data_IF_129737090699
#
_entry.id   IF_129737090699
#
_cell.length_a   1.000
_cell.length_b   1.000
_cell.length_c   1.000
_cell.angle_alpha   90.00
_cell.angle_beta   90.00
_cell.angle_gamma   90.00
#
_symmetry.space_group_name_H-M   'P 1'
#
loop_
_entity.id
_entity.type
_entity.pdbx_description
1 polymer ?
#
# COMPACT_ATOMS: atom_id res chain seq x y z
N UNK A 1 -16.10 23.10 4.55
CA UNK A 1 -14.69 22.37 3.61
C UNK A 1 -13.50 21.91 4.03
N UNK A 2 -13.25 21.19 3.46
CA UNK A 2 -11.97 20.44 4.48
C UNK A 2 -10.92 21.17 4.50
N UNK A 3 -10.14 21.34 5.39
CA UNK A 3 -9.11 22.07 5.67
C UNK A 3 -7.94 21.39 4.47
N UNK A 4 -7.14 21.54 4.11
CA UNK A 4 -5.76 21.17 3.25
C UNK A 4 -4.63 21.90 4.04
N UNK A 5 -3.92 20.91 4.82
CA UNK A 5 -2.77 21.67 5.86
C UNK A 5 -1.60 20.82 5.00
N UNK A 6 -0.35 22.08 5.03
CA UNK A 6 0.52 21.71 4.45
C UNK A 6 1.51 22.00 5.24
N UNK A 7 2.64 20.93 5.69
CA UNK A 7 3.45 20.47 6.43
C UNK A 7 4.93 21.42 6.48
N UNK A 8 5.09 22.21 5.04
CA UNK A 8 6.27 22.81 4.89
C UNK A 8 6.98 23.41 3.14
N UNK A 9 6.09 22.91 2.72
CA UNK A 9 5.89 23.42 1.16
C UNK A 9 5.22 24.57 0.88
N UNK A 10 5.39 25.18 -0.23
CA UNK A 10 4.67 26.28 -0.80
C UNK A 10 3.04 25.08 -1.27
N UNK A 11 2.05 25.55 -0.83
CA UNK A 11 0.92 25.24 -1.32
C UNK A 11 0.61 25.09 -3.09
N UNK A 12 0.64 23.83 -3.33
CA UNK A 12 0.21 23.71 -4.90
C UNK A 12 -1.38 23.94 -4.59
N UNK A 13 -1.58 24.91 -5.05
CA UNK A 13 -2.77 25.64 -5.16
C UNK A 13 -4.29 24.73 -6.30
N UNK A 14 -4.29 23.24 -5.90
CA UNK A 14 -5.31 22.50 -6.62
C UNK A 14 -6.35 23.90 -5.75
N UNK A 15 -6.53 24.44 -6.57
CA UNK A 15 -7.31 25.78 -6.70
C UNK A 15 -8.83 25.34 -5.58
N UNK A 16 -9.12 26.08 -5.21
CA UNK A 16 -10.77 25.74 -4.06
C UNK A 16 -11.51 24.92 -5.16
N UNK A 17 -11.99 25.99 -6.02
CA UNK A 17 -12.65 25.24 -7.06
C UNK A 17 -12.49 23.75 -7.26
N UNK A 18 -11.79 23.01 -7.11
CA UNK A 18 -11.17 21.61 -7.15
C UNK A 18 -12.13 20.99 -6.40
N UNK A 19 -12.51 21.50 -5.21
CA UNK A 19 -13.31 20.65 -4.09
C UNK A 19 -14.52 21.31 -3.83
N UNK A 20 -14.59 22.38 -4.49
CA UNK A 20 -16.26 23.29 -3.92
C UNK A 20 -16.81 22.83 -4.67
N UNK A 21 -18.19 21.97 -3.64
CA UNK A 21 -19.06 21.18 -4.54
C UNK A 21 -20.52 21.86 -3.51
N UNK A 22 -21.21 21.98 -4.25
CA UNK A 22 -22.36 22.09 -4.31
C UNK A 22 -23.18 21.31 -3.60
N UNK A 23 -24.50 21.47 -2.73
CA UNK A 23 -25.58 20.25 -2.14
C UNK A 23 -25.37 19.40 -3.89
N UNK A 24 -25.85 20.31 -4.52
CA UNK A 24 -26.19 19.52 -6.22
C UNK A 24 -25.36 18.28 -6.53
N UNK A 25 -23.92 18.62 -6.45
CA UNK A 25 -23.01 17.58 -6.83
C UNK A 25 -22.46 17.17 -6.18
N UNK A 26 -22.84 16.68 -4.65
CA UNK A 26 -22.59 16.20 -3.74
C UNK A 26 -24.02 14.44 -4.19
N UNK A 27 -24.38 15.36 -4.77
CA UNK A 27 -26.01 14.00 -5.02
C UNK A 27 -25.69 13.51 -6.44
N UNK A 28 -25.82 14.82 -7.54
CA UNK A 28 -25.38 14.11 -8.87
C UNK A 28 -23.93 14.32 -9.04
N UNK A 29 -23.01 13.56 -9.12
CA UNK A 29 -21.20 14.28 -9.69
C UNK A 29 -21.50 13.60 -11.11
N UNK A 30 -21.21 14.65 -11.93
CA UNK A 30 -21.25 15.03 -13.43
C UNK A 30 -20.02 14.15 -13.42
N UNK A 31 -19.71 13.25 -14.82
CA UNK A 31 -18.35 12.66 -15.14
C UNK A 31 -17.77 11.17 -14.75
N UNK A 32 -18.46 10.77 -13.90
CA UNK A 32 -18.23 9.69 -13.49
C UNK A 32 -18.59 8.89 -13.97
N UNK A 33 -17.42 7.26 -13.71
CA UNK A 33 -17.73 6.33 -14.32
C UNK A 33 -19.04 5.53 -14.36
N UNK A 34 -20.04 4.98 -15.20
CA UNK A 34 -21.05 3.99 -14.90
C UNK A 34 -20.96 3.15 -13.75
N UNK A 35 -19.69 2.43 -13.74
CA UNK A 35 -19.77 1.66 -12.31
C UNK A 35 -19.64 2.40 -11.10
N UNK A 36 -19.75 3.52 -10.82
CA UNK A 36 -19.88 3.92 -9.98
C UNK A 36 -21.05 4.51 -9.42
N UNK A 37 -21.99 4.70 -10.35
CA UNK A 37 -23.57 4.75 -10.28
C UNK A 37 -24.11 3.43 -9.87
N UNK A 38 -23.50 2.65 -9.78
CA UNK A 38 -24.14 1.17 -9.92
C UNK A 38 -23.97 0.98 -8.25
N UNK A 39 -22.40 1.31 -8.03
CA UNK A 39 -21.61 1.24 -6.48
C UNK A 39 -22.47 2.21 -5.61
N UNK A 40 -22.64 3.00 -6.02
CA UNK A 40 -22.98 4.31 -5.30
C UNK A 40 -24.14 3.98 -4.19
N UNK A 41 -25.41 3.22 -4.94
CA UNK A 41 -27.14 3.17 -4.34
C UNK A 41 -26.24 2.01 -3.26
N UNK A 42 -24.99 0.68 -3.30
CA UNK A 42 -25.11 0.09 -1.99
C UNK A 42 -23.96 0.70 -1.17
N UNK A 43 -23.13 2.09 -1.72
CA UNK A 43 -22.25 2.63 -0.30
C UNK A 43 -23.24 3.38 0.21
N UNK A 44 -23.72 3.96 -0.45
CA UNK A 44 -25.16 5.17 0.58
C UNK A 44 -25.48 3.83 1.31
N UNK A 45 -26.75 2.87 1.07
CA UNK A 45 -27.47 1.86 1.79
C UNK A 45 -26.54 2.25 2.82
N UNK A 46 -24.81 1.31 2.72
CA UNK A 46 -23.53 1.26 3.91
C UNK A 46 -23.89 2.09 4.65
N UNK A 47 -23.47 3.01 4.02
CA UNK A 47 -22.97 4.56 4.79
C UNK A 47 -23.80 4.98 5.99
N UNK A 48 -25.49 4.78 5.69
CA UNK A 48 -26.41 5.34 6.40
C UNK A 48 -26.66 4.22 7.02
N UNK A 49 -26.25 3.09 6.86
CA UNK A 49 -27.04 2.20 7.64
C UNK A 49 -26.63 1.82 9.71
N UNK A 50 -27.88 2.13 10.09
CA UNK A 50 -28.39 2.48 11.27
C UNK A 50 -26.54 1.69 12.66
N UNK A 51 -25.74 2.16 12.93
CA UNK A 51 -25.19 1.79 13.92
C UNK A 51 -25.24 2.37 15.58
N UNK A 52 -25.75 1.86 16.60
CA UNK A 52 -25.28 2.31 17.40
C UNK A 52 -24.27 2.12 18.68
N UNK A 53 -23.84 3.14 19.48
CA UNK A 53 -23.00 3.02 20.44
C UNK A 53 -22.18 3.91 20.25
N UNK A 54 -21.21 4.20 21.06
CA UNK A 54 -20.10 5.20 20.98
C UNK A 54 -19.15 4.67 20.05
N UNK A 55 -18.76 5.61 19.32
CA UNK A 55 -17.45 5.74 18.25
C UNK A 55 -16.19 5.64 19.18
N UNK A 56 -15.29 4.62 18.72
CA UNK A 56 -14.23 4.50 19.12
C UNK A 56 -13.14 3.84 18.14
N UNK A 57 -11.77 4.05 17.66
CA UNK A 57 -10.87 3.78 17.63
C UNK A 57 -10.24 4.24 16.21
N UNK A 58 -9.16 3.59 15.32
CA UNK A 58 -8.93 4.58 14.34
C UNK A 58 -8.80 3.62 13.24
N UNK A 59 -9.81 3.84 11.69
CA UNK A 59 -9.36 2.57 10.79
C UNK A 59 -8.34 3.60 10.14
N UNK A 60 -7.59 2.73 9.74
CA UNK A 60 -6.57 3.09 8.36
C UNK A 60 -6.93 2.11 7.62
N UNK A 61 -6.79 2.86 6.13
CA UNK A 61 -7.07 2.55 4.93
C UNK A 61 -5.97 2.62 4.07
N UNK A 62 -5.67 1.02 4.06
CA UNK A 62 -5.00 1.07 3.04
C UNK A 62 -4.74 -0.06 2.04
N UNK A 63 -5.04 0.17 0.48
CA UNK A 63 -5.43 -0.66 -0.52
C UNK A 63 -4.25 -0.78 -1.29
N UNK A 64 -2.60 -0.62 -0.52
CA UNK A 64 -1.63 -0.72 -1.48
C UNK A 64 -0.70 -2.03 -1.67
N UNK A 65 0.20 -2.14 -2.31
CA UNK A 65 0.77 -3.14 -2.47
C UNK A 65 2.07 -3.74 -1.63
N UNK A 66 2.31 -4.59 -1.43
CA UNK A 66 3.48 -4.99 -0.27
C UNK A 66 4.52 -4.46 0.16
N UNK A 67 5.14 -3.85 -1.27
CA UNK A 67 6.21 -2.61 -0.92
C UNK A 67 5.71 -1.37 -0.02
N UNK A 68 4.54 -0.93 -0.31
CA UNK A 68 3.91 0.24 0.18
C UNK A 68 3.46 -0.14 1.66
N UNK A 69 2.85 -1.16 1.95
CA UNK A 69 2.70 -1.65 2.96
C UNK A 69 3.95 -1.94 4.35
N UNK A 70 5.23 -2.61 3.51
CA UNK A 70 6.46 -2.43 4.99
C UNK A 70 6.71 -0.85 4.44
N UNK A 71 6.96 0.35 3.89
CA UNK A 71 7.38 1.05 4.22
C UNK A 71 6.36 1.87 5.39
N UNK A 72 4.73 1.45 5.49
CA UNK A 72 4.20 1.99 5.64
C UNK A 72 4.43 2.13 6.81
N UNK A 73 4.84 0.49 7.45
CA UNK A 73 4.61 -0.08 8.41
C UNK A 73 5.16 0.49 10.20
N UNK A 74 6.30 1.00 9.74
CA UNK A 74 7.45 1.91 10.79
C UNK A 74 6.04 3.49 11.04
N UNK A 75 5.34 4.14 9.93
CA UNK A 75 4.82 5.10 10.30
C UNK A 75 3.33 4.33 11.16
N UNK A 76 2.99 3.22 11.22
CA UNK A 76 2.10 3.28 12.26
C UNK A 76 1.72 2.74 13.18
N UNK A 77 3.45 2.68 13.58
CA UNK A 77 3.54 2.48 15.36
C UNK A 77 3.30 4.09 15.81
N UNK A 78 3.79 5.18 15.29
CA UNK A 78 3.52 6.62 15.45
C UNK A 78 1.34 6.68 15.84
N UNK A 79 0.84 6.00 15.06
CA UNK A 79 -0.44 6.45 15.09
C UNK A 79 -1.36 6.43 16.60
N UNK A 80 -1.02 5.22 17.42
CA UNK A 80 -1.19 5.11 18.76
C UNK A 80 -1.17 6.66 19.76
N UNK A 81 -0.29 7.09 19.11
CA UNK A 81 0.40 8.46 20.06
C UNK A 81 -0.61 9.16 19.43
N UNK A 82 -0.25 9.30 18.40
CA UNK A 82 -0.93 10.73 17.67
C UNK A 82 -2.16 10.83 18.23
N UNK A 83 -3.34 9.95 17.39
CA UNK A 83 -4.56 9.83 18.02
C UNK A 83 -4.63 9.67 19.49
N UNK A 84 -4.12 9.15 20.26
CA UNK A 84 -4.51 9.06 21.81
C UNK A 84 -5.23 7.80 21.79
N UNK A 85 -4.80 6.51 21.02
CA UNK A 85 -5.58 5.57 20.78
C UNK A 85 -4.43 4.44 21.36
N UNK A 86 -5.41 3.13 21.76
CA UNK A 86 -4.36 1.76 21.86
C UNK A 86 -3.82 0.79 20.49
N UNK A 87 -2.75 0.67 20.62
CA UNK A 87 -2.72 -0.54 18.82
C UNK A 87 -4.06 -1.02 18.69
N UNK A 88 -4.05 -1.90 19.97
CA UNK A 88 -5.53 -2.71 19.28
C UNK A 88 -6.98 -2.11 19.00
N UNK A 89 -7.10 -0.73 19.39
CA UNK A 89 -8.19 0.08 18.73
C UNK A 89 -7.81 0.78 16.90
N UNK A 90 -6.64 0.65 17.05
CA UNK A 90 -5.93 0.87 15.69
C UNK A 90 -6.80 -0.40 14.53
N UNK A 91 -7.38 -0.22 13.46
CA UNK A 91 -8.04 -1.24 12.44
C UNK A 91 -7.19 -0.81 10.80
N UNK A 92 -6.52 -2.05 10.77
CA UNK A 92 -5.74 -1.67 9.44
C UNK A 92 -6.45 -2.75 8.49
N UNK A 93 -7.25 -1.78 7.54
CA UNK A 93 -7.96 -1.99 5.95
C UNK A 93 -7.11 -2.57 4.76
N UNK A 94 -6.66 -3.94 4.53
CA UNK A 94 -6.21 -3.79 3.46
C UNK A 94 -6.49 -4.74 2.65
N UNK A 95 -5.16 -5.27 1.62
CA UNK A 95 -5.25 -5.94 0.11
C UNK A 95 -5.07 -7.09 0.48
N UNK A 96 -5.67 -8.29 0.07
CA UNK A 96 -5.48 -9.60 -0.09
C UNK A 96 -4.40 -10.43 -0.58
N UNK A 97 -3.77 -9.52 -1.39
CA UNK A 97 -2.68 -9.54 -2.23
C UNK A 97 -1.36 -9.81 -1.16
N UNK A 98 -1.27 -9.08 0.07
CA UNK A 98 -0.14 -9.56 1.06
C UNK A 98 -1.14 -10.54 2.45
N UNK A 99 -2.27 -10.80 2.21
CA UNK A 99 -2.50 -11.18 3.39
C UNK A 99 -2.33 -12.42 4.48
N UNK A 100 -0.73 -13.39 3.30
CA UNK A 100 -0.33 -14.69 4.04
C UNK A 100 0.93 -13.84 4.80
N UNK A 101 1.30 -12.97 4.72
CA UNK A 101 2.34 -12.24 5.84
C UNK A 101 1.78 -10.94 6.95
N UNK A 102 0.26 -10.52 6.80
CA UNK A 102 -0.23 -9.46 7.43
C UNK A 102 0.10 -9.80 9.05
N UNK A 103 -0.52 -11.18 9.41
CA UNK A 103 -0.09 -11.23 10.89
C UNK A 103 0.97 -11.21 11.34
N UNK A 104 1.72 -11.32 10.40
CA UNK A 104 3.22 -11.19 11.23
C UNK A 104 3.49 -9.99 10.89
N UNK A 105 3.30 -9.17 10.00
CA UNK A 105 3.79 -7.88 9.72
C UNK A 105 3.67 -6.66 10.67
N UNK A 106 1.86 -6.86 11.19
CA UNK A 106 1.09 -6.41 11.71
C UNK A 106 0.83 -7.02 13.19
N UNK A 107 1.14 -7.83 13.79
CA UNK A 107 0.80 -8.95 15.13
C UNK A 107 0.16 -7.90 16.17
N UNK A 108 0.12 -6.39 16.63
CA UNK A 108 -0.11 -5.63 17.95
C UNK A 108 -1.22 -4.94 16.86
N UNK A 109 -1.99 -5.41 15.70
CA UNK A 109 -3.02 -4.22 15.29
C UNK A 109 -4.05 -5.27 15.24
N UNK A 110 -4.89 -4.38 14.79
CA UNK A 110 -6.49 -5.18 14.26
C UNK A 110 -6.26 -5.40 12.55
N UNK A 111 -6.44 -6.43 12.07
CA UNK A 111 -6.10 -6.56 10.62
C UNK A 111 -7.95 -6.98 9.86
N UNK A 112 -8.23 -5.98 9.04
CA UNK A 112 -9.11 -6.51 8.05
C UNK A 112 -8.35 -6.91 6.79
N UNK A 113 -8.63 -7.95 6.04
CA UNK A 113 -8.09 -7.96 4.64
C UNK A 113 -9.38 -7.75 3.98
N UNK A 114 -9.37 -7.69 2.55
CA UNK A 114 -10.41 -7.56 1.62
C UNK A 114 -9.83 -8.05 0.44
N UNK A 115 -10.56 -8.84 -0.19
CA UNK A 115 -10.27 -8.87 -1.81
C UNK A 115 -10.64 -7.57 -2.46
N UNK A 116 -9.49 -6.81 -3.17
CA UNK A 116 -9.55 -5.58 -3.45
C UNK A 116 -9.94 -6.11 -5.12
N UNK A 117 -9.75 -7.16 -5.89
CA UNK A 117 -10.15 -7.60 -7.34
C UNK A 117 -11.97 -7.66 -6.88
N UNK A 118 -12.47 -8.02 -6.17
CA UNK A 118 -14.05 -8.13 -5.89
C UNK A 118 -14.64 -6.72 -5.83
N UNK A 119 -14.01 -6.36 -4.72
CA UNK A 119 -14.49 -4.84 -4.29
C UNK A 119 -14.57 -4.06 -5.27
N UNK A 120 -13.79 -4.09 -6.33
CA UNK A 120 -13.82 -3.50 -7.29
C UNK A 120 -14.57 -3.67 -8.18
N UNK A 121 -14.92 -4.57 -8.77
CA UNK A 121 -15.70 -5.60 -9.74
C UNK A 121 -16.81 -6.17 -9.19
N UNK A 122 -17.58 -6.28 -7.96
CA UNK A 122 -18.70 -7.32 -7.54
C UNK A 122 -19.56 -6.69 -6.70
N UNK A 123 -20.79 -6.17 -6.68
CA UNK A 123 -21.57 -5.13 -6.53
C UNK A 123 -21.84 -6.01 -4.91
N UNK A 124 -21.91 -6.96 -4.92
CA UNK A 124 -22.97 -7.42 -3.34
C UNK A 124 -21.19 -7.74 -2.35
N UNK A 125 -20.26 -8.13 -2.99
CA UNK A 125 -18.95 -8.11 -2.37
C UNK A 125 -18.29 -6.89 -1.42
N UNK A 126 -18.60 -5.40 -2.33
CA UNK A 126 -18.87 -4.47 -2.08
C UNK A 126 -19.44 -4.21 -1.01
N UNK A 127 -20.62 -4.36 -1.11
CA UNK A 127 -21.71 -3.65 -0.01
C UNK A 127 -21.77 -4.59 0.96
N UNK A 128 -21.11 -6.07 1.26
CA UNK A 128 -20.41 -6.59 2.01
C UNK A 128 -19.66 -5.65 2.93
N UNK A 129 -18.60 -5.62 2.24
CA UNK A 129 -17.34 -4.99 3.14
C UNK A 129 -17.87 -3.40 3.43
N UNK A 130 -18.40 -2.22 2.78
CA UNK A 130 -19.48 -1.04 3.24
C UNK A 130 -19.54 -0.93 4.47
N UNK A 131 -20.81 -2.13 4.03
CA UNK A 131 -21.40 -2.38 5.53
C UNK A 131 -20.87 -3.29 6.70
N UNK A 132 -19.59 -3.92 6.96
CA UNK A 132 -18.50 -4.18 7.63
C UNK A 132 -17.56 -2.84 8.00
N UNK A 133 -17.28 -2.68 7.01
CA UNK A 133 -16.77 -0.99 7.45
C UNK A 133 -17.35 0.01 8.26
N UNK A 134 -18.82 0.08 7.79
CA UNK A 134 -19.51 1.26 8.32
C UNK A 134 -19.98 0.62 9.91
N UNK A 135 -20.08 -0.59 10.17
CA UNK A 135 -20.49 -1.56 11.40
C UNK A 135 -18.83 -1.29 11.94
N UNK A 136 -18.11 -0.68 11.82
CA UNK A 136 -16.83 -0.76 12.88
C UNK A 136 -17.24 0.43 13.99
N UNK A 137 -17.64 1.36 13.19
CA UNK A 137 -18.00 2.61 14.10
C UNK A 137 -17.02 3.56 14.92
N UNK A 138 -15.94 3.18 14.08
CA UNK A 138 -15.08 3.90 14.17
C UNK A 138 -15.58 5.43 14.68
N UNK A 139 -14.38 6.34 15.27
CA UNK A 139 -14.26 8.27 15.50
C UNK A 139 -13.46 8.77 14.17
N UNK A 140 -12.22 8.31 13.91
CA UNK A 140 -11.53 8.40 12.96
C UNK A 140 -11.38 7.50 11.72
N UNK A 141 -11.02 7.88 10.66
CA UNK A 141 -10.95 6.92 9.58
C UNK A 141 -9.75 8.28 8.90
N UNK A 142 -8.29 7.29 8.15
CA UNK A 142 -7.36 8.43 7.23
C UNK A 142 -7.00 6.97 6.23
N UNK A 143 -6.77 8.08 5.65
CA UNK A 143 -5.95 6.97 4.21
C UNK A 143 -4.74 8.21 3.90
N UNK A 144 -3.56 7.78 4.12
CA UNK A 144 -2.12 8.32 3.95
C UNK A 144 -1.42 7.98 1.98
N UNK A 145 -2.12 6.90 1.53
CA UNK A 145 -2.15 6.49 0.59
C UNK A 145 -1.70 7.76 -0.42
N UNK A 146 -0.49 8.41 -1.09
CA UNK A 146 -0.28 9.19 -2.10
C UNK A 146 -0.98 8.07 -3.62
N UNK A 147 -0.75 7.42 -4.13
CA UNK A 147 -1.09 7.00 -5.25
C UNK A 147 -2.40 5.86 -5.02
N UNK A 148 -3.73 6.00 -4.89
CA UNK A 148 -4.54 5.24 -4.64
C UNK A 148 -5.77 5.22 -5.72
N UNK A 149 -6.79 4.86 -5.67
CA UNK A 149 -7.80 4.89 -6.43
C UNK A 149 -9.17 5.37 -5.70
N UNK A 150 -9.89 6.43 -5.98
CA UNK A 150 -10.67 7.03 -5.19
C UNK A 150 -11.77 6.17 -4.83
N UNK A 151 -12.19 5.76 -5.67
CA UNK A 151 -13.54 4.40 -5.74
C UNK A 151 -13.05 3.13 -4.87
N UNK A 152 -11.59 3.19 -4.10
CA UNK A 152 -11.53 2.27 -3.57
C UNK A 152 -10.87 2.73 -1.50
N UNK A 153 -10.09 3.33 -1.84
CA UNK A 153 -9.93 3.98 -0.42
C UNK A 153 -10.76 4.81 0.08
N UNK A 154 -11.21 6.15 -1.04
CA UNK A 154 -11.50 7.17 -0.63
C UNK A 154 -13.43 6.99 -0.29
N UNK A 155 -13.75 5.96 -1.34
CA UNK A 155 -15.25 5.69 -0.49
C UNK A 155 -15.21 4.65 0.53
N UNK A 156 -13.78 3.97 1.10
CA UNK A 156 -14.00 3.10 2.50
C UNK A 156 -13.82 4.44 3.31
N UNK A 157 -13.14 5.19 3.38
CA UNK A 157 -12.77 6.02 4.20
C UNK A 157 -14.29 6.84 4.11
N UNK A 158 -15.14 7.11 3.01
CA UNK A 158 -16.09 7.75 3.34
C UNK A 158 -17.42 7.06 3.68
N UNK A 159 -17.42 5.79 3.67
CA UNK A 159 -18.72 4.57 3.63
C UNK A 159 -18.19 4.50 5.49
N UNK A 160 -16.90 4.38 6.04
CA UNK A 160 -17.03 4.68 7.15
C UNK A 160 -18.12 4.79 8.38
N UNK A 161 -18.24 6.38 7.87
CA UNK A 161 -18.54 7.76 8.41
C UNK A 161 -18.58 7.98 9.81
N UNK A 162 -16.64 7.79 9.76
CA UNK A 162 -16.55 8.44 10.70
C UNK A 162 -16.60 9.50 11.59
N UNK A 163 -16.10 10.51 12.41
CA UNK A 163 -16.58 11.56 13.20
C UNK A 163 -15.85 12.53 12.48
N UNK A 164 -14.28 11.85 12.07
CA UNK A 164 -13.23 12.49 11.90
C UNK A 164 -13.02 11.79 10.49
N UNK A 165 -12.67 12.38 8.98
CA UNK A 165 -12.12 11.45 8.37
C UNK A 165 -10.65 12.39 7.60
N UNK A 166 -9.67 11.96 7.17
CA UNK A 166 -8.66 12.75 7.69
C UNK A 166 -7.82 12.14 6.12
N UNK A 167 -7.26 12.29 4.91
CA UNK A 167 -6.56 11.89 3.91
C UNK A 167 -5.88 12.69 3.17
N UNK A 168 -4.58 12.08 2.62
CA UNK A 168 -3.48 12.90 2.18
C UNK A 168 -3.74 13.15 0.61
N UNK A 169 -3.41 13.95 0.31
CA UNK A 169 -3.76 14.78 -0.87
C UNK A 169 -3.07 14.12 -2.31
N UNK A 170 -4.36 13.03 -2.96
CA UNK A 170 -3.54 11.67 -3.65
C UNK A 170 -2.71 12.82 -5.10
N UNK A 171 -2.52 11.80 -5.63
CA UNK A 171 -2.08 12.11 -7.13
C UNK A 171 -3.82 12.24 -8.12
N UNK A 172 -3.58 13.23 -8.47
CA UNK A 172 -4.81 13.75 -9.19
C UNK A 172 -4.28 14.06 -10.62
N UNK A 173 -5.12 13.14 -11.39
CA UNK A 173 -5.26 13.11 -13.07
C UNK A 173 -6.52 13.57 -13.77
N UNK A 174 -6.63 13.65 -14.96
CA UNK A 174 -7.39 14.18 -15.67
C UNK A 174 -8.27 12.83 -15.81
N UNK A 175 -8.58 11.90 -15.76
CA UNK A 175 -9.63 10.85 -15.50
C UNK A 175 -9.94 10.23 -14.35
N UNK A 176 -8.95 10.75 -13.59
CA UNK A 176 -9.71 10.09 -11.84
C UNK A 176 -10.08 12.12 -11.14
N UNK A 177 -9.98 13.00 -11.94
CA UNK A 177 -10.61 14.42 -11.06
C UNK A 177 -11.70 14.12 -10.43
N UNK A 178 -12.53 14.24 -11.30
CA UNK A 178 -14.03 13.79 -10.58
C UNK A 178 -14.48 13.18 -9.48
N UNK A 179 -13.97 11.80 -9.77
CA UNK A 179 -14.28 10.67 -8.43
C UNK A 179 -13.34 11.00 -7.18
N UNK A 180 -12.39 11.47 -7.59
CA UNK A 180 -11.27 12.30 -6.34
C UNK A 180 -12.27 13.72 -5.60
N UNK A 181 -12.45 14.68 -6.78
CA UNK A 181 -13.46 15.96 -6.26
C UNK A 181 -14.75 15.61 -5.60
N UNK A 182 -15.25 14.42 -5.70
CA UNK A 182 -16.29 13.82 -5.03
C UNK A 182 -16.44 13.36 -3.81
N UNK A 183 -15.11 12.61 -3.64
CA UNK A 183 -14.81 11.96 -2.27
C UNK A 183 -14.13 13.04 -1.41
N UNK A 184 -12.81 13.82 -1.60
CA UNK A 184 -12.10 14.65 -1.04
C UNK A 184 -13.07 16.06 -0.84
N UNK A 185 -14.21 16.41 -1.21
CA UNK A 185 -15.28 17.24 -0.76
C UNK A 185 -15.76 16.89 0.10
N UNK A 186 -16.12 15.68 0.89
CA UNK A 186 -16.65 15.04 1.79
C UNK A 186 -15.97 14.56 3.11
N UNK A 187 -14.51 14.77 3.44
CA UNK A 187 -13.66 14.40 4.28
C UNK A 187 -13.18 16.24 4.83
N UNK A 188 -13.06 15.52 6.11
CA UNK A 188 -12.98 16.63 6.96
C UNK A 188 -11.41 17.60 6.71
N UNK A 189 -10.30 16.60 7.08
CA UNK A 189 -9.18 17.02 6.46
C UNK A 189 -8.32 16.47 5.25
N UNK A 190 -7.27 17.74 3.85
CA UNK A 190 -6.71 17.20 3.25
C UNK A 190 -5.45 17.82 3.59
N UNK A 191 -4.29 16.75 3.84
CA UNK A 191 -3.11 17.09 4.21
C UNK A 191 -2.11 16.70 2.83
N UNK A 192 -1.45 17.91 2.67
CA UNK A 192 -0.57 17.90 1.62
C UNK A 192 0.90 17.11 2.17
N UNK A 193 1.29 15.87 1.40
CA UNK A 193 2.26 15.07 1.87
C UNK A 193 3.54 15.47 0.71
N UNK A 194 3.36 16.28 0.12
CA UNK A 194 4.75 16.69 -0.74
C UNK A 194 4.14 16.54 -2.55
N UNK A 195 4.83 17.31 -3.15
CA UNK A 195 4.57 16.74 -4.44
C UNK A 195 5.16 15.82 -5.23
N UNK A 196 4.76 15.65 -6.40
CA UNK A 196 5.75 13.88 -7.04
C UNK A 196 6.87 15.20 -7.72
N UNK A 197 8.40 13.91 -7.94
CA UNK A 197 8.25 12.86 -6.94
C UNK A 197 8.63 12.83 -5.59
N UNK A 198 7.90 12.57 -4.79
CA UNK A 198 8.44 12.71 -3.05
C UNK A 198 8.92 11.20 -2.65
N UNK A 199 9.53 10.38 -2.07
CA UNK A 199 9.35 9.21 -1.58
C UNK A 199 8.66 9.21 -0.65
N UNK A 200 7.82 7.42 -0.41
CA UNK A 200 6.72 7.40 0.46
C UNK A 200 6.76 7.21 1.88
N UNK A 201 8.53 7.03 2.09
CA UNK A 201 8.53 7.49 4.10
C UNK A 201 8.35 8.80 4.14
N UNK A 202 8.71 9.77 3.47
CA UNK A 202 9.21 11.43 3.51
C UNK A 202 7.31 12.01 3.51
N UNK A 203 6.41 11.18 2.66
CA UNK A 203 4.97 11.40 2.97
C UNK A 203 4.58 10.99 4.34
N UNK A 204 4.44 10.08 4.81
CA UNK A 204 4.37 9.07 5.82
C UNK A 204 4.69 10.27 7.06
N UNK A 205 5.86 10.48 6.84
CA UNK A 205 6.61 11.62 7.66
C UNK A 205 5.90 13.05 7.82
N UNK A 206 5.68 13.48 6.76
CA UNK A 206 5.09 14.77 6.50
C UNK A 206 3.30 14.49 7.12
N UNK A 207 2.42 13.72 6.55
CA UNK A 207 1.01 13.17 6.69
C UNK A 207 1.74 13.39 8.33
N UNK A 208 2.26 12.67 9.41
CA UNK A 208 2.47 12.39 10.87
C UNK A 208 2.40 13.74 11.75
N UNK A 209 3.83 14.23 10.51
CA UNK A 209 4.20 15.90 11.23
C UNK A 209 2.70 16.46 11.27
N UNK A 210 2.41 16.76 10.39
CA UNK A 210 0.92 17.72 10.09
C UNK A 210 -0.13 17.59 11.32
N UNK A 211 -0.32 16.29 11.61
CA UNK A 211 -1.57 15.66 12.54
C UNK A 211 -0.55 16.18 13.73
N UNK A 212 0.43 15.72 14.29
CA UNK A 212 1.10 16.00 15.54
C UNK A 212 1.34 17.11 16.02
N UNK A 213 1.44 18.12 14.40
CA UNK A 213 1.87 19.67 14.87
C UNK A 213 3.29 19.56 15.35
N UNK A 214 3.94 18.66 15.26
CA UNK A 214 5.48 18.48 15.48
C UNK A 214 6.17 17.68 14.30
N UNK A 215 7.56 18.62 13.85
CA UNK A 215 8.11 17.99 13.17
C UNK A 215 9.07 16.78 13.55
N UNK A 216 8.46 15.30 12.13
CA UNK A 216 9.09 14.01 12.72
C UNK A 216 10.05 13.99 11.42
N UNK A 217 10.95 13.17 11.91
CA UNK A 217 11.90 12.31 11.28
C UNK A 217 11.72 11.25 10.03
N UNK A 218 11.74 11.05 8.90
CA UNK A 218 11.67 10.03 8.39
C UNK A 218 12.35 8.36 9.27
N UNK A 219 11.61 7.25 9.11
CA UNK A 219 12.01 6.10 10.02
C UNK A 219 12.22 5.11 8.43
N UNK A 220 13.63 4.69 8.43
CA UNK A 220 14.05 3.50 7.90
C UNK A 220 12.92 2.36 8.26
N UNK A 221 12.38 1.71 7.10
CA UNK A 221 11.83 0.44 7.49
C UNK A 221 12.74 -0.51 7.81
N UNK A 222 11.47 -1.24 8.70
CA UNK A 222 12.19 -2.43 9.37
C UNK A 222 10.93 -3.50 9.68
N UNK A 223 11.34 -4.84 9.65
CA UNK A 223 10.46 -5.84 9.75
C UNK A 223 11.25 -6.76 10.42
N UNK A 224 10.13 -7.09 11.35
CA UNK A 224 10.64 -8.21 12.06
C UNK A 224 10.02 -9.83 11.53
N UNK A 225 10.83 -10.93 11.07
CA UNK A 225 9.92 -11.94 10.51
C UNK A 225 10.87 -13.41 11.65
N UNK A 226 10.21 -13.85 12.29
CA UNK A 226 10.16 -14.87 12.48
C UNK A 226 10.02 -16.25 12.51
N UNK A 227 9.07 -16.43 11.49
CA UNK A 227 8.73 -17.50 10.65
C UNK A 227 9.91 -18.19 10.02
N UNK A 228 10.58 -19.22 10.52
CA UNK A 228 11.48 -20.14 9.45
C UNK A 228 10.70 -21.26 8.95
N UNK A 229 10.52 -20.93 7.40
CA UNK A 229 10.22 -22.31 6.63
C UNK A 229 11.29 -22.84 6.67
N UNK A 230 11.25 -24.25 7.02
CA UNK A 230 12.68 -25.39 6.66
C UNK A 230 13.20 -25.44 5.74
N UNK A 231 14.45 -25.32 5.26
CA UNK A 231 14.94 -25.47 4.29
C UNK A 231 14.56 -25.39 2.85
N UNK A 232 15.54 -23.98 1.94
CA UNK A 232 15.16 -23.70 0.43
C UNK A 232 16.64 -24.56 0.28
N UNK A 233 16.67 -25.16 -0.80
CA UNK A 233 17.34 -25.83 -1.67
C UNK A 233 18.78 -24.95 -2.09
N UNK A 234 19.23 -24.24 -1.54
CA UNK A 234 19.83 -22.91 -2.10
C UNK A 234 21.44 -23.33 -1.10
N UNK A 235 22.30 -23.27 -1.81
CA UNK A 235 23.77 -23.21 -1.16
C UNK A 235 24.06 -21.78 -0.82
N UNK A 236 24.48 -22.36 0.38
CA UNK A 236 24.55 -20.37 1.07
C UNK A 236 26.16 -20.15 0.82
N UNK A 237 27.14 -19.09 0.47
CA UNK A 237 25.80 -17.52 0.18
C UNK A 237 25.57 -17.53 -1.13
N UNK A 238 24.23 -17.20 -1.59
CA UNK A 238 23.58 -16.59 -2.33
C UNK A 238 23.01 -14.79 -2.33
N UNK A 239 22.90 -14.76 -3.88
CA UNK A 239 22.48 -13.74 -3.82
C UNK A 239 20.91 -13.57 -5.05
N UNK A 240 19.84 -12.99 -4.58
CA UNK A 240 19.00 -12.76 -4.71
C UNK A 240 18.54 -11.88 -5.92
N UNK A 241 18.70 -12.14 -6.74
CA UNK A 241 18.24 -11.38 -8.43
C UNK A 241 16.42 -11.47 -8.74
N UNK A 242 15.78 -9.93 -9.13
CA UNK A 242 14.21 -9.79 -8.85
C UNK A 242 14.31 -9.05 -9.99
N UNK A 243 14.29 -9.39 -11.83
CA UNK A 243 14.55 -9.03 -12.50
C UNK A 243 12.88 -8.29 -12.68
N UNK A 244 11.95 -8.83 -12.09
CA UNK A 244 10.51 -8.23 -13.02
C UNK A 244 9.96 -7.13 -12.46
N UNK A 245 8.88 -6.01 -12.68
CA UNK A 245 8.78 -5.42 -11.89
C UNK A 245 6.60 -4.95 -13.10
N UNK A 246 5.99 -4.95 -12.54
CA UNK A 246 4.98 -4.25 -13.07
C UNK A 246 4.51 -3.22 -13.91
N UNK A 247 5.48 -2.84 -13.63
CA UNK A 247 5.80 -1.16 -14.62
C UNK A 247 6.97 -1.44 -15.59
N UNK A 248 6.89 -1.04 -16.81
CA UNK A 248 7.71 -1.28 -18.08
C UNK A 248 9.27 -0.61 -17.93
N UNK A 249 8.78 0.44 -18.08
CA UNK A 249 9.93 1.20 -17.48
C UNK A 249 10.81 1.58 -16.35
N UNK A 250 10.56 0.58 -15.32
CA UNK A 250 11.34 0.17 -14.21
C UNK A 250 12.03 -1.03 -14.53
N UNK A 251 12.19 -1.46 -15.75
CA UNK A 251 12.61 -3.15 -15.76
C UNK A 251 13.61 -2.58 -16.44
N UNK A 252 15.18 -3.17 -15.72
CA UNK A 252 16.50 -2.93 -16.12
C UNK A 252 16.62 -3.93 -16.91
N UNK A 253 17.08 -3.72 -18.62
CA UNK A 253 17.48 -5.03 -19.29
C UNK A 253 17.85 -5.89 -18.71
N UNK A 254 17.55 -7.09 -19.00
CA UNK A 254 17.66 -8.47 -18.54
C UNK A 254 19.31 -8.86 -19.12
N UNK A 255 19.69 -8.42 -19.46
CA UNK A 255 21.27 -9.18 -20.14
C UNK A 255 22.09 -8.55 -18.87
N UNK A 256 21.82 -7.43 -18.53
CA UNK A 256 22.30 -6.64 -17.38
C UNK A 256 22.10 -7.60 -16.17
N UNK A 257 21.38 -8.30 -15.72
CA UNK A 257 21.27 -8.99 -14.54
C UNK A 257 21.82 -10.26 -14.94
N UNK A 258 21.70 -10.84 -16.14
CA UNK A 258 22.85 -11.97 -16.81
C UNK A 258 24.28 -12.12 -16.65
N UNK A 259 24.64 -10.57 -16.52
CA UNK A 259 26.05 -10.07 -16.63
C UNK A 259 26.49 -10.02 -14.88
N UNK A 260 25.74 -9.37 -14.11
CA UNK A 260 25.49 -9.54 -12.93
C UNK A 260 25.97 -10.83 -11.77
N UNK A 261 24.86 -11.91 -12.57
CA UNK A 261 24.81 -13.37 -12.14
C UNK A 261 25.92 -14.16 -12.70
N UNK A 262 27.06 -13.41 -13.70
CA UNK A 262 28.01 -14.31 -13.63
C UNK A 262 28.84 -13.54 -12.84
N UNK A 263 29.00 -12.40 -12.81
CA UNK A 263 29.72 -12.52 -11.88
C UNK A 263 30.30 -12.40 -10.51
N UNK A 264 28.87 -12.88 -10.20
CA UNK A 264 28.60 -13.07 -8.56
C UNK A 264 28.85 -14.55 -8.39
N UNK A 265 28.34 -15.26 -9.39
CA UNK A 265 28.53 -16.59 -9.49
C UNK A 265 30.30 -16.93 -9.52
N UNK A 266 31.20 -16.54 -10.20
CA UNK A 266 32.55 -16.52 -10.30
C UNK A 266 33.14 -16.06 -8.84
N UNK A 267 32.66 -15.15 -8.58
CA UNK A 267 32.82 -14.74 -6.73
C UNK A 267 32.33 -16.13 -6.02
N UNK A 268 31.84 -17.03 -5.87
CA UNK A 268 31.42 -17.96 -5.18
C UNK A 268 30.50 -18.12 -4.71
N UNK A 269 29.31 -17.17 -4.97
CA UNK A 269 28.25 -17.02 -4.70
C UNK A 269 27.11 -18.00 -5.41
N UNK A 270 26.02 -18.41 -4.70
CA UNK A 270 24.79 -19.29 -5.89
C UNK A 270 23.79 -17.57 -5.89
N UNK A 271 23.31 -18.33 -7.02
CA UNK A 271 22.32 -16.99 -7.39
C UNK A 271 21.12 -17.84 -7.21
N UNK A 272 20.02 -16.93 -6.98
CA UNK A 272 18.68 -17.11 -6.60
C UNK A 272 17.54 -16.08 -7.56
N UNK A 273 17.04 -16.35 -8.55
CA UNK A 273 16.15 -16.31 -9.34
C UNK A 273 14.83 -15.59 -8.72
N UNK A 274 13.80 -14.67 -8.61
CA UNK A 274 12.79 -14.78 -7.29
C UNK A 274 11.90 -13.94 -8.29
N UNK A 275 10.45 -13.54 -8.92
CA UNK A 275 9.32 -12.80 -9.50
C UNK A 275 8.21 -13.67 -9.28
N UNK A 276 7.46 -12.85 -10.00
CA UNK A 276 5.60 -13.64 -10.16
C UNK A 276 5.77 -14.43 -11.34
N UNK A 277 4.04 -15.12 -11.47
CA UNK A 277 4.13 -15.99 -12.11
C UNK A 277 4.17 -15.58 -13.54
N UNK A 278 4.01 -14.39 -13.79
CA UNK A 278 3.85 -13.55 -15.62
C UNK A 278 5.21 -13.44 -16.05
N UNK A 279 6.69 -13.34 -14.98
CA UNK A 279 7.43 -13.24 -15.24
C UNK A 279 8.43 -14.75 -15.61
N UNK A 280 8.00 -15.88 -15.71
CA UNK A 280 8.38 -16.88 -16.43
C UNK A 280 8.99 -16.64 -17.85
N UNK A 281 8.22 -15.98 -18.68
CA UNK A 281 8.45 -15.44 -20.21
C UNK A 281 9.88 -14.69 -20.81
N UNK A 282 10.61 -14.20 -19.69
CA UNK A 282 11.32 -12.89 -19.96
C UNK A 282 12.44 -13.48 -19.44
N UNK A 283 12.44 -14.72 -18.35
CA UNK A 283 13.59 -14.73 -17.41
C UNK A 283 13.53 -16.49 -17.36
N UNK A 284 14.36 -17.16 -18.88
CA UNK A 284 14.19 -18.16 -18.79
C UNK A 284 16.27 -18.50 -18.23
N UNK A 285 15.84 -19.83 -17.50
CA UNK A 285 17.49 -19.79 -16.24
C UNK A 285 18.20 -20.44 -17.79
N UNK A 286 18.34 -20.83 -18.72
CA UNK A 286 19.04 -21.27 -19.99
C UNK A 286 19.89 -20.42 -20.38
N UNK A 287 19.73 -18.63 -20.50
CA UNK A 287 19.86 -17.82 -20.35
C UNK A 287 20.92 -17.31 -19.82
N UNK A 288 20.78 -17.38 -18.43
CA UNK A 288 21.61 -17.07 -17.28
C UNK A 288 22.98 -18.17 -17.64
N UNK A 289 22.83 -19.16 -18.71
CA UNK A 289 23.42 -20.48 -18.66
C UNK A 289 23.39 -21.62 -17.10
N UNK A 290 23.54 -22.86 -17.95
CA UNK A 290 22.69 -23.84 -17.22
C UNK A 290 23.81 -24.14 -16.49
N UNK A 291 24.13 -23.88 -15.55
CA UNK A 291 25.59 -23.83 -14.50
C UNK A 291 25.14 -24.08 -13.17
N UNK A 292 25.80 -24.96 -12.56
CA UNK A 292 25.54 -25.33 -11.44
C UNK A 292 25.74 -24.14 -10.60
N UNK A 293 24.81 -24.08 -9.72
CA UNK A 293 24.81 -22.62 -8.93
C UNK A 293 23.27 -21.85 -8.93
N UNK A 294 22.93 -21.40 -10.50
CA UNK A 294 21.32 -20.86 -10.31
C UNK A 294 20.22 -21.53 -10.07
N UNK A 295 19.81 -21.25 -9.11
CA UNK A 295 18.03 -21.85 -8.46
C UNK A 295 17.08 -20.65 -9.36
N UNK A 296 16.16 -21.19 -9.68
CA UNK A 296 14.84 -20.22 -10.63
C UNK A 296 13.87 -20.55 -10.01
N UNK A 297 13.16 -19.70 -8.91
CA UNK A 297 12.32 -19.88 -7.85
C UNK A 297 11.19 -18.70 -8.19
N UNK A 298 11.24 -17.95 -9.63
CA UNK A 298 9.96 -17.42 -10.25
C UNK A 298 8.57 -18.14 -10.41
N UNK A 299 7.95 -17.30 -10.01
CA UNK A 299 6.35 -18.28 -9.84
C UNK A 299 6.27 -19.45 -9.22
N UNK A 300 7.46 -19.93 -8.37
CA UNK A 300 7.44 -20.60 -7.23
C UNK A 300 7.22 -20.51 -5.95
N UNK A 301 7.60 -19.87 -5.52
CA UNK A 301 7.18 -19.28 -4.04
C UNK A 301 6.10 -18.10 -3.27
N UNK A 302 5.68 -18.26 -2.38
CA UNK A 302 4.88 -17.35 -1.81
C UNK A 302 5.14 -16.55 -1.00
N UNK A 303 4.40 -15.21 -0.58
CA UNK A 303 5.26 -14.28 -0.25
C UNK A 303 6.06 -14.59 0.85
N UNK A 304 5.18 -15.67 2.13
CA UNK A 304 6.14 -15.70 3.44
C UNK A 304 7.98 -16.76 3.21
N UNK A 305 7.79 -17.08 2.14
CA UNK A 305 8.67 -18.24 1.46
C UNK A 305 10.14 -17.09 0.76
N UNK A 306 9.34 -16.05 -0.16
CA UNK A 306 10.16 -15.27 -0.62
C UNK A 306 11.13 -14.25 0.66
N UNK A 307 9.85 -13.78 1.77
CA UNK A 307 10.57 -13.13 2.50
C UNK A 307 11.76 -13.85 3.57
N UNK A 308 11.49 -15.10 3.55
CA UNK A 308 12.37 -15.94 3.73
C UNK A 308 13.59 -16.11 3.04
N UNK A 309 13.49 -16.29 2.00
CA UNK A 309 14.85 -16.19 0.75
C UNK A 309 15.43 -14.85 0.93
N UNK A 310 14.82 -13.68 1.14
CA UNK A 310 15.44 -12.14 0.97
C UNK A 310 16.05 -12.23 2.44
N UNK A 311 15.37 -12.60 3.96
CA UNK A 311 16.07 -12.15 5.22
C UNK A 311 17.65 -13.17 5.19
N UNK A 312 18.03 -14.08 4.69
CA UNK A 312 18.97 -15.13 4.13
C UNK A 312 20.17 -14.81 2.87
N UNK A 313 19.31 -13.62 2.36
CA UNK A 313 20.18 -13.79 1.09
C UNK A 313 21.40 -12.54 1.81
N UNK A 314 22.93 -13.21 0.88
CA UNK A 314 24.06 -12.17 0.80
C UNK A 314 23.84 -10.66 0.66
N UNK A 315 23.05 -10.73 -0.67
CA UNK A 315 22.75 -9.70 -1.02
C UNK A 315 21.41 -9.70 -2.36
N UNK A 316 20.64 -8.63 -2.35
CA UNK A 316 19.35 -8.65 -3.21
C UNK A 316 19.64 -7.67 -4.79
N UNK A 317 19.66 -7.96 -5.64
CA UNK A 317 19.47 -7.02 -6.79
C UNK A 317 18.23 -6.76 -7.65
N UNK A 318 17.68 -5.96 -7.30
CA UNK A 318 16.11 -5.85 -7.92
C UNK A 318 15.85 -4.67 -8.39
N UNK A 319 14.92 -4.69 -9.28
CA UNK A 319 14.07 -3.34 -9.73
C UNK A 319 13.33 -2.41 -8.74
N UNK A 320 12.75 -1.27 -8.73
CA UNK A 320 12.12 -0.72 -7.39
C UNK A 320 10.94 -1.53 -7.60
N UNK A 321 10.55 -2.61 -6.49
CA UNK A 321 9.10 -3.77 -6.85
C UNK A 321 9.53 -4.20 -4.95
N UNK A 322 8.40 -5.18 -4.86
CA UNK A 322 7.86 -5.24 -3.92
C UNK A 322 9.29 -5.95 -2.82
N UNK A 323 10.05 -6.61 -3.52
CA UNK A 323 11.27 -7.69 -3.42
C UNK A 323 12.44 -6.59 -2.56
N UNK A 324 12.45 -5.27 -3.44
CA UNK A 324 13.34 -4.86 -3.04
C UNK A 324 13.37 -3.59 -1.71
N UNK A 325 11.77 -3.47 -1.53
CA UNK A 325 11.53 -2.95 -0.29
C UNK A 325 11.60 -3.71 0.67
N UNK A 326 11.20 -5.08 0.61
CA UNK A 326 10.79 -5.94 1.35
C UNK A 326 12.80 -6.08 2.20
N UNK A 327 13.62 -6.96 1.13
CA UNK A 327 15.08 -6.84 1.41
C UNK A 327 15.72 -5.66 2.42
N UNK A 328 15.52 -4.31 2.22
CA UNK A 328 15.60 -3.07 2.96
C UNK A 328 14.78 -3.35 4.41
N UNK A 329 13.89 -3.66 4.62
CA UNK A 329 13.39 -3.61 5.56
C UNK A 329 13.70 -4.70 6.08
N UNK A 330 14.14 -5.91 6.05
CA UNK A 330 14.49 -7.37 6.48
C UNK A 330 16.12 -6.91 7.01
N UNK A 331 16.95 -5.84 6.38
CA UNK A 331 18.16 -5.68 6.81
C UNK A 331 19.09 -5.94 5.55
N UNK A 332 18.70 -7.11 4.50
CA UNK A 332 19.32 -7.42 3.07
C UNK A 332 20.11 -6.23 2.25
N UNK A 333 21.27 -5.97 2.07
CA UNK A 333 21.70 -5.17 1.35
C UNK A 333 21.24 -5.21 -0.34
#
# INVERSE_FOLDING_TARGET
MPEIYNSSTPTVNFGRQTFETSWFWRVLPAGMRRRWWLFRVFDLIARYWPVFGNRNGLLVVRMDGIGDMVLFRQALDLHADIFGVRNSDIIVLGCKSWASVADELFKNYRLIIMDEHAFARQPFYRFKISLMVRRLNVETAICDSYFRRAMMADSLVWVSAANTNIVSLPFINEPTRTEFTYYLSQVDMIIDTGPYPTHEIIRHCNFLSALSKKPLSPIAPSVSWEEELNSFPVNSPYVVLSPGSNEYGRRWPYENYTTVAKNLHDRGYSIVIVGGQDEHIETSPEQLGSSNGVTDLVGKTRLPELINILKHAAATVSNDTGPAHLSIALGTP
#
